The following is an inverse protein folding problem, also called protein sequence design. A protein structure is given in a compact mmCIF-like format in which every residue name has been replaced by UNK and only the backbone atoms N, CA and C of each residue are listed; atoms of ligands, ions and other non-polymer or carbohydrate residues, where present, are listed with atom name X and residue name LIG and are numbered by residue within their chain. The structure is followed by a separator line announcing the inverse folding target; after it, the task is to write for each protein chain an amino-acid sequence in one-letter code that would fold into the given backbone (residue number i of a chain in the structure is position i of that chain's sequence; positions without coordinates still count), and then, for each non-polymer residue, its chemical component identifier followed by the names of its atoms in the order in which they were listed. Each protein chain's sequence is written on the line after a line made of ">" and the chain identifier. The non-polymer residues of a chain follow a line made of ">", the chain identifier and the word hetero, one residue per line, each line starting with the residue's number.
data_IF_785059094486
#
_entry.id   IF_785059094486
#
_cell.length_a   1.000
_cell.length_b   1.000
_cell.length_c   1.000
_cell.angle_alpha   90.00
_cell.angle_beta   90.00
_cell.angle_gamma   90.00
#
_symmetry.space_group_name_H-M   'P 1'
#
loop_
_entity.id
_entity.type
_entity.pdbx_description
1 polymer ?
#
# COMPACT_ATOMS: atom_id res chain seq x y z
N UNK A 1 13.70 -18.40 -8.96
CA UNK A 1 11.94 -19.05 -8.70
C UNK A 1 11.58 -17.93 -8.45
N UNK A 2 10.44 -17.20 -9.49
CA UNK A 2 9.45 -16.34 -8.52
C UNK A 2 8.87 -17.06 -7.23
N UNK A 3 8.51 -18.22 -6.75
CA UNK A 3 7.88 -18.88 -5.99
C UNK A 3 8.69 -18.45 -4.73
N UNK A 4 9.69 -19.03 -4.97
CA UNK A 4 10.80 -18.81 -3.73
C UNK A 4 11.06 -17.79 -3.26
N UNK A 5 10.95 -16.59 -3.82
CA UNK A 5 11.13 -15.29 -3.54
C UNK A 5 9.82 -14.82 -3.26
N UNK A 6 9.08 -15.10 -3.71
CA UNK A 6 7.75 -15.01 -3.13
C UNK A 6 7.44 -15.51 -1.08
N UNK A 7 7.66 -17.20 -1.47
CA UNK A 7 7.88 -17.38 -0.12
C UNK A 7 8.85 -16.86 1.16
N UNK A 8 9.79 -16.51 0.30
CA UNK A 8 11.44 -15.72 1.62
C UNK A 8 10.51 -13.98 1.89
N UNK A 9 9.59 -13.69 0.91
CA UNK A 9 9.18 -12.86 1.38
C UNK A 9 7.62 -12.48 2.21
N UNK A 10 7.29 -13.27 2.19
CA UNK A 10 5.97 -14.05 3.17
C UNK A 10 6.47 -14.06 4.42
N UNK A 11 7.59 -15.18 4.87
CA UNK A 11 8.43 -15.25 5.73
C UNK A 11 8.52 -14.04 6.34
N UNK A 12 9.58 -13.19 5.87
CA UNK A 12 10.52 -11.94 6.23
C UNK A 12 9.29 -10.89 7.07
N UNK A 13 8.30 -10.79 6.14
CA UNK A 13 7.12 -9.91 5.99
C UNK A 13 6.44 -10.11 7.57
N UNK A 14 5.98 -11.79 7.49
CA UNK A 14 5.01 -11.65 8.91
C UNK A 14 5.76 -11.80 10.25
N UNK A 15 7.16 -11.30 10.18
CA UNK A 15 7.40 -10.83 11.65
C UNK A 15 7.57 -9.47 11.80
N UNK A 16 6.89 -8.94 11.15
CA UNK A 16 6.29 -7.76 11.41
C UNK A 16 5.21 -7.49 11.70
N UNK A 17 4.24 -8.13 10.50
CA UNK A 17 2.91 -7.90 10.51
C UNK A 17 1.92 -7.55 11.65
N UNK A 18 2.66 -8.31 13.21
CA UNK A 18 0.83 -7.58 14.43
C UNK A 18 1.59 -6.57 14.94
N UNK A 19 2.69 -5.58 14.22
CA UNK A 19 3.10 -4.67 14.29
C UNK A 19 2.55 -3.17 13.45
N UNK A 20 1.50 -3.74 12.64
CA UNK A 20 1.50 -2.88 12.01
C UNK A 20 2.12 -2.01 10.63
N UNK A 21 2.26 -1.27 9.79
CA UNK A 21 2.78 -0.84 8.84
C UNK A 21 4.38 -1.18 9.28
N UNK A 22 5.10 -2.01 8.60
CA UNK A 22 6.90 -1.82 9.11
C UNK A 22 7.40 -0.72 8.48
N UNK A 23 8.79 -0.27 9.29
CA UNK A 23 9.57 1.07 8.98
C UNK A 23 9.92 0.72 8.28
N UNK A 24 9.65 0.34 6.99
CA UNK A 24 9.91 0.38 5.74
C UNK A 24 11.22 1.72 5.10
N UNK A 25 10.98 2.69 5.68
CA UNK A 25 11.87 3.82 5.39
C UNK A 25 12.98 3.92 5.82
N UNK A 26 13.50 3.37 7.11
CA UNK A 26 14.38 2.93 7.59
C UNK A 26 15.19 1.94 7.12
N UNK A 27 14.63 0.89 6.02
CA UNK A 27 15.38 0.06 5.41
C UNK A 27 15.92 0.43 3.87
N UNK A 28 17.11 0.16 4.00
CA UNK A 28 17.77 0.28 2.11
C UNK A 28 18.38 -0.84 1.77
N UNK A 29 17.74 -1.82 1.54
CA UNK A 29 18.30 -2.98 1.10
C UNK A 29 18.64 -2.82 -0.47
N UNK A 30 19.57 -3.77 -1.12
CA UNK A 30 19.76 -3.82 -2.25
C UNK A 30 19.06 -4.21 -3.54
N UNK A 31 19.13 -3.80 -4.33
CA UNK A 31 17.35 -4.14 -5.59
C UNK A 31 17.91 -5.40 -6.22
N UNK A 32 16.64 -6.31 -5.78
CA UNK A 32 16.56 -7.99 -5.76
C UNK A 32 15.91 -8.22 -7.53
N UNK A 33 15.32 -7.20 -7.80
CA UNK A 33 14.87 -7.32 -9.25
C UNK A 33 13.50 -6.77 -9.18
N UNK A 34 12.51 -7.20 -10.03
CA UNK A 34 11.28 -7.18 -10.24
C UNK A 34 10.26 -8.36 -9.82
N UNK A 35 9.45 -8.36 -8.97
CA UNK A 35 8.59 -9.26 -8.99
C UNK A 35 7.36 -9.09 -9.74
N UNK A 36 6.25 -10.30 -9.82
CA UNK A 36 5.58 -10.32 -10.69
C UNK A 36 4.12 -10.05 -10.04
N UNK A 37 4.05 -8.82 -9.35
CA UNK A 37 2.99 -8.70 -8.31
C UNK A 37 2.41 -7.45 -9.13
N UNK A 38 0.89 -7.19 -9.30
CA UNK A 38 0.16 -5.71 -10.17
C UNK A 38 -1.03 -5.34 -9.19
N UNK A 39 -0.91 -4.73 -8.25
CA UNK A 39 -1.91 -3.63 -7.92
C UNK A 39 -2.37 -2.87 -9.26
N UNK A 40 -4.33 -3.45 -9.43
CA UNK A 40 -4.33 -3.16 -10.17
C UNK A 40 -5.58 -1.27 -9.75
N UNK A 41 -5.95 -1.07 -10.79
CA UNK A 41 -7.01 0.05 -10.33
C UNK A 41 -7.71 0.19 -9.27
N UNK A 42 -8.76 -1.41 -9.50
CA UNK A 42 -9.94 -1.19 -7.70
C UNK A 42 -9.05 -1.67 -7.12
N UNK A 43 -8.10 -1.57 -6.59
CA UNK A 43 -7.20 -2.21 -5.35
C UNK A 43 -7.19 -3.72 -5.37
N UNK A 44 -7.32 -4.36 -6.58
CA UNK A 44 -6.96 -5.91 -6.32
C UNK A 44 -5.41 -6.19 -6.90
N UNK A 45 -4.73 -7.30 -5.81
CA UNK A 45 -3.87 -7.31 -6.07
C UNK A 45 -3.27 -9.09 -6.51
N UNK A 46 -2.78 -9.05 -7.95
CA UNK A 46 -2.38 -10.11 -8.52
C UNK A 46 -0.84 -10.44 -8.59
N UNK A 47 -0.38 -11.91 -8.71
CA UNK A 47 0.79 -12.33 -8.56
C UNK A 47 0.67 -13.37 -9.62
N UNK A 48 1.66 -12.88 -10.65
CA UNK A 48 1.92 -14.19 -11.88
C UNK A 48 0.87 -14.32 -12.71
N UNK A 49 -0.21 -12.92 -13.03
CA UNK A 49 -1.41 -13.00 -13.57
C UNK A 49 -2.60 -13.36 -12.48
N UNK A 50 -2.38 -14.02 -11.90
CA UNK A 50 -3.67 -14.44 -10.92
C UNK A 50 -4.03 -13.62 -9.51
N UNK A 51 -5.05 -13.41 -9.13
CA UNK A 51 -5.60 -12.42 -8.06
C UNK A 51 -4.88 -13.67 -6.97
N UNK A 52 -5.02 -12.86 -5.78
CA UNK A 52 -4.18 -12.74 -4.90
C UNK A 52 -6.03 -12.65 -4.04
N UNK A 53 -6.03 -13.84 -3.75
CA UNK A 53 -7.49 -13.69 -3.29
C UNK A 53 -7.51 -13.76 -1.26
N UNK A 54 -6.16 -14.63 -0.96
CA UNK A 54 -6.48 -14.32 0.63
C UNK A 54 -5.76 -12.99 1.28
N UNK A 55 -6.91 -12.33 2.05
CA UNK A 55 -6.68 -11.04 2.21
C UNK A 55 -5.54 -10.52 3.09
N UNK A 56 -4.96 -12.16 3.99
CA UNK A 56 -3.79 -11.77 5.10
C UNK A 56 -2.98 -11.86 4.44
N UNK A 57 -2.21 -12.19 2.94
CA UNK A 57 -1.08 -11.72 2.09
C UNK A 57 -1.03 -10.47 1.45
N UNK A 58 -2.57 -10.02 1.15
CA UNK A 58 -2.44 -8.58 1.48
C UNK A 58 -2.52 -7.56 1.81
N UNK A 59 -2.71 -7.94 3.36
CA UNK A 59 -2.29 -6.81 4.14
C UNK A 59 -0.83 -7.25 4.68
N UNK A 60 -0.46 -8.53 4.89
CA UNK A 60 0.95 -8.58 4.48
C UNK A 60 2.03 -7.67 3.92
N UNK A 61 1.86 -7.89 2.30
CA UNK A 61 2.82 -7.20 1.68
C UNK A 61 2.47 -5.92 1.41
N UNK A 62 1.13 -4.93 1.88
CA UNK A 62 0.87 -3.52 1.90
C UNK A 62 1.74 -3.02 3.50
N UNK A 63 2.14 -3.81 4.17
CA UNK A 63 2.70 -3.25 4.74
C UNK A 63 4.34 -3.12 5.08
N UNK A 64 4.79 -3.77 3.77
CA UNK A 64 6.06 -3.35 3.28
C UNK A 64 6.10 -2.63 1.94
N UNK A 65 5.44 -2.54 1.71
CA UNK A 65 5.27 -1.27 0.22
C UNK A 65 5.72 -0.13 0.74
N UNK A 66 7.31 0.73 -0.19
CA UNK A 66 7.31 1.30 0.03
C UNK A 66 7.01 2.14 -1.38
N UNK A 67 7.08 3.70 -1.45
CA UNK A 67 7.35 4.39 -2.40
C UNK A 67 8.25 4.93 -2.89
N UNK A 68 9.23 4.82 -3.93
CA UNK A 68 10.73 5.64 -4.05
C UNK A 68 10.74 6.40 -5.57
N UNK A 69 10.81 7.52 -5.67
CA UNK A 69 10.60 8.14 -6.78
C UNK A 69 9.14 7.95 -7.38
N UNK A 70 9.17 7.70 -8.80
CA UNK A 70 7.35 6.86 -8.64
C UNK A 70 7.41 5.71 -9.25
N UNK A 71 8.27 4.72 -8.56
CA UNK A 71 8.09 3.69 -8.52
C UNK A 71 7.59 2.80 -6.84
N UNK A 72 7.31 1.45 -6.76
CA UNK A 72 6.78 0.73 -5.85
C UNK A 72 7.59 -0.39 -5.57
N UNK A 73 8.10 -0.52 -4.38
CA UNK A 73 8.45 -1.88 -3.38
C UNK A 73 7.62 -2.29 -2.52
N UNK A 74 8.10 -3.66 -2.79
CA UNK A 74 8.07 -4.33 -1.42
C UNK A 74 9.26 -4.47 -0.91
N UNK A 75 9.77 -4.50 0.52
CA UNK A 75 10.79 -4.11 1.47
C UNK A 75 10.94 -4.47 1.91
N UNK A 76 11.87 -5.76 2.96
CA UNK A 76 12.39 -5.95 3.72
C UNK A 76 13.65 -5.39 4.62
N UNK A 77 14.31 -5.82 5.37
CA UNK A 77 15.77 -5.53 5.68
C UNK A 77 17.10 -5.92 4.76
N UNK A 78 15.89 -7.50 4.15
CA UNK A 78 17.54 -7.97 3.35
C UNK A 78 17.18 -8.00 1.93
N UNK A 79 16.01 -7.21 1.52
CA UNK A 79 16.07 -7.16 -0.32
C UNK A 79 14.89 -6.52 -0.68
N UNK A 80 14.74 -5.42 -1.84
CA UNK A 80 13.76 -4.77 -2.38
C UNK A 80 12.93 -5.36 -3.41
N UNK A 81 12.29 -6.00 -3.92
CA UNK A 81 11.64 -6.10 -5.41
C UNK A 81 10.46 -4.79 -5.61
N UNK A 82 10.56 -4.88 -6.82
CA UNK A 82 9.60 -3.95 -7.69
C UNK A 82 8.30 -4.59 -8.24
N UNK A 83 7.10 -4.24 -7.94
CA UNK A 83 6.16 -4.36 -8.51
C UNK A 83 5.73 -3.11 -9.02
N UNK A 84 4.21 -3.44 -9.82
CA UNK A 84 3.57 -2.41 -10.43
C UNK A 84 2.29 -1.76 -9.97
N UNK A 85 2.34 -0.98 -9.68
CA UNK A 85 0.87 -0.36 -9.13
C UNK A 85 0.01 0.54 -10.44
N UNK A 86 -0.91 0.65 -10.85
CA UNK A 86 -1.23 1.16 -11.70
C UNK A 86 -1.94 2.20 -11.72
N UNK A 87 -2.14 2.39 -10.57
CA UNK A 87 -2.86 3.52 -10.47
C UNK A 87 -2.53 4.30 -8.68
N UNK A 88 -2.92 3.69 -7.79
CA UNK A 88 -2.94 4.28 -6.67
C UNK A 88 -2.80 2.57 -5.78
N UNK A 89 -1.75 2.39 -4.41
CA UNK A 89 -1.27 1.14 -4.05
C UNK A 89 -2.68 0.49 -2.71
N UNK A 90 -3.40 1.91 -2.56
CA UNK A 90 -4.46 1.50 -1.89
C UNK A 90 -5.65 2.23 -2.46
N UNK A 91 -7.29 1.85 -1.92
CA UNK A 91 -8.32 2.21 -2.29
C UNK A 91 -8.86 2.57 -1.15
N UNK A 92 -9.74 3.93 -1.15
CA UNK A 92 -10.71 4.08 0.50
C UNK A 92 -11.78 3.15 -0.07
N UNK A 93 -12.50 2.82 0.73
CA UNK A 93 -13.70 1.41 1.20
C UNK A 93 -14.99 2.20 2.11
N UNK A 94 -14.34 2.97 3.20
CA UNK A 94 -15.41 3.63 3.99
C UNK A 94 -14.68 4.94 4.55
N UNK A 95 -15.70 5.31 5.34
CA UNK A 95 -14.89 6.96 5.90
C UNK A 95 -16.14 6.64 7.16
N UNK A 96 -15.42 7.61 8.31
CA UNK A 96 -16.72 7.80 9.15
C UNK A 96 -16.33 9.27 9.72
N UNK A 97 -17.24 10.23 9.86
CA UNK A 97 -17.10 11.33 10.44
C UNK A 97 -17.67 11.38 12.17
N UNK A 98 -16.71 11.83 12.83
CA UNK A 98 -17.15 12.13 14.40
C UNK A 98 -16.75 13.50 14.37
N UNK A 99 -17.05 14.04 15.94
CA UNK A 99 -16.80 15.20 16.25
C UNK A 99 -15.45 15.13 17.41
N UNK A 100 -14.54 15.54 18.00
CA UNK A 100 -13.67 15.57 19.28
C UNK A 100 -13.45 17.16 19.40
N UNK A 101 -13.60 17.01 20.84
CA UNK A 101 -13.74 18.33 21.05
C UNK A 101 -14.43 19.22 20.13
N UNK A 102 -15.50 19.19 19.81
CA UNK A 102 -15.80 20.13 19.11
C UNK A 102 -15.62 20.43 17.30
N UNK A 103 -14.19 19.49 17.22
CA UNK A 103 -13.83 19.71 15.58
C UNK A 103 -14.23 18.31 15.30
N UNK A 104 -14.31 18.73 13.84
CA UNK A 104 -14.67 17.46 12.93
C UNK A 104 -13.42 16.75 12.76
N UNK A 105 -13.68 15.50 12.95
CA UNK A 105 -12.69 14.75 12.30
C UNK A 105 -13.44 13.48 11.43
N UNK A 106 -12.52 12.93 10.40
CA UNK A 106 -12.89 12.49 9.10
C UNK A 106 -11.89 10.91 9.38
N UNK A 107 -12.42 9.88 9.66
CA UNK A 107 -11.32 8.68 9.26
C UNK A 107 -12.01 7.85 8.01
N UNK A 108 -10.98 7.38 7.46
CA UNK A 108 -11.11 6.78 6.23
C UNK A 108 -10.77 5.05 6.38
N UNK A 109 -11.06 3.77 5.82
CA UNK A 109 -10.83 2.62 5.92
C UNK A 109 -10.30 2.51 4.37
N UNK A 110 -8.85 1.80 4.19
CA UNK A 110 -8.58 1.51 2.75
C UNK A 110 -9.38 -0.51 3.01
N UNK A 111 -8.93 -0.97 2.06
CA UNK A 111 -9.16 -1.84 0.90
C UNK A 111 -8.38 -3.20 2.04
N UNK A 112 -6.70 -2.57 2.76
CA UNK A 112 -5.90 -3.49 3.24
C UNK A 112 -6.55 -3.42 4.75
N UNK A 113 -7.83 -2.61 5.12
CA UNK A 113 -7.76 -2.41 6.92
C UNK A 113 -7.03 -1.35 7.55
N UNK A 114 -6.03 -0.79 7.11
CA UNK A 114 -5.73 0.37 7.66
C UNK A 114 -6.54 1.57 7.63
N UNK A 115 -6.43 2.19 8.76
CA UNK A 115 -7.68 3.15 9.32
C UNK A 115 -6.86 4.91 9.57
N UNK A 116 -7.02 5.70 8.60
CA UNK A 116 -6.43 7.33 8.33
C UNK A 116 -7.23 8.00 8.86
N UNK A 117 -6.59 9.15 9.42
CA UNK A 117 -7.90 10.33 9.88
C UNK A 117 -6.80 11.42 8.74
N UNK A 118 -8.26 12.32 8.39
CA UNK A 118 -7.33 13.50 7.22
C UNK A 118 -7.18 14.52 8.23
N UNK A 119 -5.48 14.93 8.03
CA UNK A 119 -5.16 15.90 9.08
C UNK A 119 -3.20 16.39 8.46
N UNK A 120 -2.90 16.91 8.94
CA UNK A 120 -1.97 17.16 8.36
C UNK A 120 -0.30 16.62 7.97
N UNK A 121 -0.53 15.06 8.55
CA UNK A 121 0.26 13.82 7.84
C UNK A 121 -0.52 13.39 6.82
N UNK A 122 -2.01 12.94 6.71
CA UNK A 122 -2.48 12.47 5.76
C UNK A 122 -3.59 13.82 5.04
N UNK A 123 -2.77 14.46 3.95
CA UNK A 123 -3.38 15.04 3.49
C UNK A 123 -4.62 14.59 2.24
N UNK A 124 -5.70 15.39 2.25
CA UNK A 124 -6.42 15.16 1.07
C UNK A 124 -6.09 15.94 -0.03
N UNK A 125 -6.51 15.42 -1.47
CA UNK A 125 -5.64 16.43 -2.84
C UNK A 125 -6.70 15.53 -3.81
N UNK A 126 -7.04 17.00 -4.68
CA UNK A 126 -8.02 15.93 -5.90
C UNK A 126 -6.39 16.02 -6.79
N UNK A 127 -6.56 15.25 -7.99
CA UNK A 127 -5.49 14.48 -9.15
C UNK A 127 -6.60 14.34 -10.19
N UNK A 128 -6.21 15.06 -11.07
CA UNK A 128 -6.38 14.90 -12.32
C UNK A 128 -5.65 13.68 -13.02
N UNK A 129 -5.88 12.83 -13.60
CA UNK A 129 -4.49 12.25 -14.40
C UNK A 129 -5.22 12.02 -15.52
N UNK A 130 -4.45 12.32 -16.65
CA UNK A 130 -4.38 11.31 -18.19
C UNK A 130 -5.67 11.52 -18.33
N UNK A 131 -6.55 12.46 -18.59
CA UNK A 131 -7.78 12.26 -19.75
C UNK A 131 -9.01 11.73 -18.74
N UNK A 132 -8.45 11.64 -17.58
CA UNK A 132 -10.45 11.62 -16.77
C UNK A 132 -11.01 12.54 -16.76
N UNK A 133 -12.00 12.41 -17.14
CA UNK A 133 -13.12 13.07 -17.17
C UNK A 133 -13.63 13.54 -16.01
N UNK A 134 -12.87 13.28 -14.85
CA UNK A 134 -13.76 13.84 -13.55
C UNK A 134 -12.36 13.88 -12.33
N UNK A 135 -12.30 14.35 -11.45
CA UNK A 135 -11.12 14.69 -10.58
C UNK A 135 -11.02 13.36 -9.38
N UNK A 136 -10.14 12.65 -9.57
CA UNK A 136 -10.05 11.81 -8.37
C UNK A 136 -9.37 12.44 -6.84
N UNK A 137 -10.21 12.51 -5.79
CA UNK A 137 -9.89 12.85 -4.63
C UNK A 137 -9.25 11.65 -4.17
N UNK A 138 -7.44 12.14 -3.34
CA UNK A 138 -6.61 11.14 -2.96
C UNK A 138 -6.31 11.75 -1.44
N UNK A 139 -5.96 10.58 -0.84
CA UNK A 139 -5.01 11.18 0.76
C UNK A 139 -3.65 10.57 0.55
N UNK A 140 -3.34 11.20 1.31
CA UNK A 140 -1.80 10.82 1.44
C UNK A 140 -1.97 9.67 2.92
N UNK A 141 -1.42 8.40 2.46
CA UNK A 141 -1.50 7.55 3.98
C UNK A 141 -0.15 7.58 4.79
N UNK A 142 1.55 7.25 4.01
CA UNK A 142 2.33 7.23 4.62
C UNK A 142 3.17 7.19 2.80
N UNK A 143 4.75 7.69 3.30
CA UNK A 143 5.74 7.93 2.89
C UNK A 143 6.58 6.31 2.53
#
# INVERSE_FOLDING_TARGET
>A
MPSDQLTDLVKLASSYAPRGPAPVHLWDPPFCGDLDIVIKRDGSWFHEGRPIRRREFVKLFSSILKKEDDRYYLVTPAEKVGITVERCPFIVIGMDVSQRNGVQVIRFRTNTDEQIIADSEHHLAVEERGGADFPHPVIHVRD
#
